data_IF_094495359789
#
_entry.id   IF_094495359789
#
_cell.length_a   1.000
_cell.length_b   1.000
_cell.length_c   1.000
_cell.angle_alpha   90.00
_cell.angle_beta   90.00
_cell.angle_gamma   90.00
#
_symmetry.space_group_name_H-M   'P 1'
#
loop_
_entity.id
_entity.type
_entity.pdbx_description
1 polymer ?
#
# COMPACT_ATOMS: atom_id res chain seq x y z
N UNK A 1 -20.45 -6.32 -9.83
CA UNK A 1 -19.29 -6.69 -8.77
C UNK A 1 -19.70 -6.39 -7.40
N UNK A 2 -19.52 -6.93 -6.36
CA UNK A 2 -20.14 -6.62 -4.96
C UNK A 2 -18.67 -6.95 -4.02
N UNK A 3 -18.56 -5.40 -3.62
CA UNK A 3 -17.28 -5.05 -2.75
C UNK A 3 -17.42 -6.03 -1.45
N UNK A 4 -18.00 -6.46 -0.87
CA UNK A 4 -18.12 -7.68 -0.19
C UNK A 4 -17.55 -8.93 -0.27
N UNK A 5 -17.78 -9.34 -1.38
CA UNK A 5 -17.14 -10.98 -1.93
C UNK A 5 -15.42 -10.54 -2.43
N UNK A 6 -15.21 -9.14 -2.81
CA UNK A 6 -13.52 -8.91 -3.14
C UNK A 6 -13.02 -8.73 -1.52
N UNK A 7 -14.07 -8.03 -1.15
CA UNK A 7 -12.89 -8.08 0.81
C UNK A 7 -12.83 -9.56 0.98
N UNK A 8 -13.52 -9.87 1.08
CA UNK A 8 -13.77 -11.65 1.78
C UNK A 8 -12.70 -12.81 1.04
N UNK A 9 -12.66 -12.43 -0.37
CA UNK A 9 -11.32 -13.20 -0.75
C UNK A 9 -10.07 -12.15 -0.52
N UNK A 10 -9.52 -10.61 -0.34
CA UNK A 10 -8.60 -10.50 0.14
C UNK A 10 -8.25 -10.82 1.25
N UNK A 11 -9.73 -10.99 2.13
CA UNK A 11 -8.97 -11.53 3.43
C UNK A 11 -8.50 -12.97 3.82
N UNK A 12 -8.93 -13.41 2.79
CA UNK A 12 -8.71 -15.10 2.87
C UNK A 12 -7.06 -15.14 2.25
N UNK A 13 -7.11 -14.64 0.82
CA UNK A 13 -5.76 -14.90 0.28
C UNK A 13 -4.97 -14.12 0.53
N UNK A 14 -5.29 -13.16 1.20
CA UNK A 14 -4.13 -11.68 1.06
C UNK A 14 -3.29 -11.21 0.17
N UNK A 15 -4.24 -11.13 -1.34
CA UNK A 15 -3.27 -11.18 -2.44
C UNK A 15 -3.65 -9.70 -2.72
N UNK A 16 -2.95 -8.82 -3.35
CA UNK A 16 -2.38 -7.46 -3.02
C UNK A 16 -3.27 -6.97 -4.67
N UNK A 17 -3.38 -7.92 -5.09
CA UNK A 17 -3.68 -7.64 -6.76
C UNK A 17 -5.32 -7.49 -6.52
N UNK A 18 -6.34 -8.25 -5.36
CA UNK A 18 -7.31 -7.98 -5.13
C UNK A 18 -7.90 -6.56 -4.59
N UNK A 19 -6.77 -6.24 -3.54
CA UNK A 19 -6.88 -4.64 -3.13
C UNK A 19 -6.75 -3.88 -4.19
N UNK A 20 -6.10 -4.12 -5.06
CA UNK A 20 -5.79 -3.44 -6.04
C UNK A 20 -7.30 -2.73 -6.94
N UNK A 21 -7.78 -3.62 -7.19
CA UNK A 21 -9.33 -3.97 -8.13
C UNK A 21 -10.38 -3.29 -7.55
N UNK A 22 -10.46 -3.44 -5.88
CA UNK A 22 -11.33 -2.88 -5.26
C UNK A 22 -11.35 -1.24 -5.14
N UNK A 23 -9.79 -1.28 -4.93
CA UNK A 23 -9.35 0.71 -5.02
C UNK A 23 -9.66 0.99 -6.67
N UNK A 24 -9.64 0.70 -7.31
CA UNK A 24 -10.18 0.71 -8.75
C UNK A 24 -11.52 0.90 -8.96
N UNK A 25 -12.37 -0.12 -8.60
CA UNK A 25 -13.44 -0.28 -8.80
C UNK A 25 -14.51 0.38 -7.77
N UNK A 26 -13.98 0.80 -6.10
CA UNK A 26 -15.02 1.13 -5.60
C UNK A 26 -14.16 2.38 -4.57
N UNK A 27 -12.93 3.10 -5.32
CA UNK A 27 -12.09 4.24 -4.58
C UNK A 27 -11.22 3.68 -3.11
N UNK A 28 -10.98 4.38 -2.80
CA UNK A 28 -10.58 5.08 -0.89
C UNK A 28 -11.58 4.41 -0.24
N UNK A 29 -12.86 4.33 -0.70
CA UNK A 29 -13.52 3.99 0.91
C UNK A 29 -13.82 2.52 0.36
N UNK A 30 -13.83 1.42 -0.46
CA UNK A 30 -13.45 0.64 -0.77
C UNK A 30 -12.38 -0.28 0.06
N UNK A 31 -10.79 0.37 0.08
CA UNK A 31 -10.08 0.10 0.22
C UNK A 31 -9.77 -0.06 1.74
N UNK A 32 -10.14 1.17 2.33
CA UNK A 32 -10.50 1.32 3.42
C UNK A 32 -10.61 0.02 4.27
N UNK A 33 -12.28 -0.05 3.58
CA UNK A 33 -13.45 -1.19 3.78
C UNK A 33 -11.88 -2.49 3.79
N UNK A 34 -11.49 -2.92 2.92
CA UNK A 34 -10.46 -4.24 3.05
C UNK A 34 -9.71 -3.94 4.04
N UNK A 35 -9.10 -3.10 3.96
CA UNK A 35 -7.83 -3.11 5.09
C UNK A 35 -8.61 -2.99 6.37
N UNK A 36 -9.88 -2.58 6.99
CA UNK A 36 -10.36 -3.07 7.71
C UNK A 36 -10.73 -4.41 8.02
N UNK A 37 -11.40 -5.18 7.40
CA UNK A 37 -11.81 -5.99 7.13
C UNK A 37 -10.88 -6.97 7.42
N UNK A 38 -9.42 -7.00 6.59
CA UNK A 38 -8.04 -7.62 7.03
C UNK A 38 -7.31 -7.38 8.16
N UNK A 39 -7.86 -7.04 8.96
CA UNK A 39 -7.78 -6.10 10.02
C UNK A 39 -5.90 -5.73 10.41
N UNK A 40 -5.87 -4.88 9.13
CA UNK A 40 -4.68 -4.15 8.67
C UNK A 40 -4.74 -2.61 8.24
N UNK A 41 -3.40 -1.58 8.85
CA UNK A 41 -3.95 -0.61 9.07
C UNK A 41 -3.65 0.11 6.71
N UNK A 42 -4.39 1.33 6.81
CA UNK A 42 -4.17 1.48 5.75
C UNK A 42 -2.75 1.83 5.18
N UNK A 43 -1.76 2.37 5.80
CA UNK A 43 -0.19 1.99 5.47
C UNK A 43 0.17 0.51 4.94
N UNK A 44 -0.53 -0.31 6.12
CA UNK A 44 0.04 -1.97 5.36
C UNK A 44 -0.51 -2.18 3.84
N UNK A 45 -1.80 -1.76 3.60
CA UNK A 45 -2.42 -1.60 2.58
C UNK A 45 -1.68 -1.27 1.41
N UNK A 46 -1.50 -0.09 1.84
CA UNK A 46 -0.52 0.94 0.92
C UNK A 46 0.97 -0.04 0.14
N UNK A 47 1.32 -0.69 1.38
CA UNK A 47 3.09 -1.75 1.15
C UNK A 47 2.24 -2.73 0.51
N UNK A 48 1.28 -2.93 0.65
CA UNK A 48 1.08 -4.91 -0.38
C UNK A 48 0.72 -4.30 -1.04
N UNK A 49 0.09 -3.30 -1.94
CA UNK A 49 0.28 -2.54 -3.36
C UNK A 49 1.79 -2.56 -4.50
N UNK A 50 2.74 -2.16 -3.28
CA UNK A 50 3.76 -1.97 -3.89
C UNK A 50 4.01 -0.63 -4.23
N UNK A 51 2.77 0.04 -4.02
CA UNK A 51 2.89 2.04 -3.80
C UNK A 51 4.39 2.62 -2.97
N UNK A 52 4.34 1.98 -1.95
CA UNK A 52 5.40 2.26 -0.97
C UNK A 52 6.78 1.17 -1.49
N UNK A 53 7.08 1.87 -2.96
CA UNK A 53 8.34 1.33 -3.71
C UNK A 53 9.48 1.78 -1.95
N UNK A 54 10.43 0.73 -1.88
CA UNK A 54 11.41 1.05 -0.57
C UNK A 54 12.42 2.18 -1.47
N UNK A 55 12.52 2.16 -2.48
CA UNK A 55 13.11 3.65 -2.67
C UNK A 55 12.79 5.23 -2.04
N UNK A 56 11.54 5.03 -2.18
CA UNK A 56 11.24 6.77 -1.48
C UNK A 56 11.22 6.56 0.23
N UNK A 57 11.05 5.71 0.50
CA UNK A 57 11.58 5.65 2.22
C UNK A 57 12.81 5.73 2.64
N UNK A 58 13.63 5.55 1.10
CA UNK A 58 15.47 5.90 1.46
C UNK A 58 15.22 7.29 0.66
N UNK A 59 14.59 8.04 0.30
CA UNK A 59 14.66 9.39 -0.25
C UNK A 59 14.13 10.21 1.07
N UNK A 60 13.28 9.86 1.76
CA UNK A 60 12.90 10.62 2.89
C UNK A 60 13.66 10.33 3.78
N UNK A 61 14.36 9.61 4.46
CA UNK A 61 15.45 8.83 5.37
C UNK A 61 16.66 9.89 5.01
N UNK A 62 17.22 9.91 3.67
CA UNK A 62 18.32 10.82 3.13
C UNK A 62 18.17 12.05 3.03
N UNK A 63 16.82 12.51 3.07
CA UNK A 63 16.77 13.51 3.29
C UNK A 63 16.32 14.53 4.76
N UNK A 64 16.50 14.04 5.49
CA UNK A 64 16.48 14.40 7.38
C UNK A 64 18.19 13.69 8.07
N UNK A 65 18.65 13.04 6.93
CA UNK A 65 19.92 13.24 7.69
C UNK A 65 21.25 13.37 6.88
N UNK A 66 21.27 14.21 6.33
CA UNK A 66 22.15 15.69 5.51
C UNK A 66 23.38 14.91 4.79
N UNK A 67 23.14 13.64 4.11
CA UNK A 67 24.18 13.10 3.77
C UNK A 67 24.36 14.04 2.05
N UNK A 68 25.19 14.70 2.39
CA UNK A 68 25.88 15.59 1.84
C UNK A 68 26.51 14.67 0.49
N UNK A 69 26.49 14.82 -0.81
CA UNK A 69 26.78 13.85 -1.82
C UNK A 69 28.60 14.17 -1.82
N UNK A 70 29.32 13.39 -1.26
CA UNK A 70 30.51 13.15 -1.35
C UNK A 70 31.03 12.99 -3.22
N UNK A 71 31.08 14.10 -3.86
CA UNK A 71 31.72 13.79 -5.48
C UNK A 71 33.02 13.15 -4.99
N UNK A 72 32.66 11.84 -5.56
CA UNK A 72 33.99 11.12 -5.99
C UNK A 72 34.92 12.00 -7.18
N UNK A 73 36.22 13.12 -7.00
CA UNK A 73 37.13 13.59 -8.61
C UNK A 73 37.56 12.69 -8.86
#
# INVERSE_FOLDING_TARGET
MCLHALVNEFVRTRNPEILRRIKEGFGGVGFSVACRAAGISRGAGKRALGIYNDTIAIRQLASKNGFREVHFR
#
